data_IF_659188940414
#
_entry.id   IF_659188940414
#
_cell.length_a   1.000
_cell.length_b   1.000
_cell.length_c   1.000
_cell.angle_alpha   90.00
_cell.angle_beta   90.00
_cell.angle_gamma   90.00
#
_symmetry.space_group_name_H-M   'P 1'
#
loop_
_entity.id
_entity.type
_entity.pdbx_description
1 polymer ?
#
# COMPACT_ATOMS: atom_id res chain seq x y z
N UNK A 1 22.37 10.80 -22.06
CA UNK A 1 22.33 10.47 -20.34
C UNK A 1 22.67 8.79 -20.83
N UNK A 2 22.89 7.87 -19.63
CA UNK A 2 23.59 6.93 -19.73
C UNK A 2 22.21 5.88 -19.59
N UNK A 3 22.43 4.55 -19.72
CA UNK A 3 21.60 3.88 -19.89
C UNK A 3 21.40 3.12 -18.67
N UNK A 4 21.69 3.60 -17.67
CA UNK A 4 21.67 3.11 -16.69
C UNK A 4 20.57 3.79 -15.86
N UNK A 5 20.64 5.59 -16.16
CA UNK A 5 19.87 6.42 -15.43
C UNK A 5 18.32 6.54 -15.81
N UNK A 6 18.11 5.58 -17.00
CA UNK A 6 16.96 5.64 -18.04
C UNK A 6 16.28 4.94 -17.26
N UNK A 7 16.99 3.21 -16.99
CA UNK A 7 16.49 2.31 -16.33
C UNK A 7 16.28 2.93 -14.74
N UNK A 8 16.76 3.21 -13.96
CA UNK A 8 16.48 3.62 -12.70
C UNK A 8 15.20 4.78 -12.78
N UNK A 9 15.09 5.44 -13.63
CA UNK A 9 14.09 6.36 -13.82
C UNK A 9 12.62 5.59 -13.62
N UNK A 10 12.74 5.02 -14.77
CA UNK A 10 11.79 3.73 -15.06
C UNK A 10 10.89 2.87 -13.64
N UNK A 11 12.42 2.48 -13.10
CA UNK A 11 12.14 1.91 -11.80
C UNK A 11 11.69 3.01 -10.95
N UNK A 12 11.91 4.29 -10.46
CA UNK A 12 11.28 5.03 -9.49
C UNK A 12 10.17 5.86 -10.19
N UNK A 13 9.55 5.66 -11.20
CA UNK A 13 8.73 6.45 -11.63
C UNK A 13 7.29 5.31 -12.17
N UNK A 14 7.66 4.32 -11.76
CA UNK A 14 6.19 2.83 -12.41
C UNK A 14 5.45 3.00 -10.88
N UNK A 15 5.00 3.02 -12.13
CA UNK A 15 2.98 2.99 -10.43
C UNK A 15 2.70 1.82 -10.42
N UNK A 16 1.33 1.68 -9.61
CA UNK A 16 0.38 0.05 -9.49
C UNK A 16 -0.92 0.40 -9.33
N UNK A 17 -1.73 0.04 -10.25
CA UNK A 17 -3.32 0.40 -10.01
C UNK A 17 -3.91 -0.42 -8.91
N UNK A 18 -4.25 0.34 -7.80
CA UNK A 18 -4.50 -0.02 -6.59
C UNK A 18 -6.19 0.65 -6.53
N UNK A 19 -7.14 -0.55 -5.97
CA UNK A 19 -8.27 -0.10 -5.74
C UNK A 19 -8.67 -0.27 -4.12
N UNK A 20 -8.85 0.37 -3.51
CA UNK A 20 -9.31 0.38 -2.04
C UNK A 20 -10.54 0.37 -1.82
N UNK A 21 -10.89 -0.22 -0.65
CA UNK A 21 -12.30 -0.63 -0.14
C UNK A 21 -11.94 -0.37 1.27
N UNK A 22 -13.23 0.49 1.93
CA UNK A 22 -13.13 0.20 3.72
C UNK A 22 -14.81 0.46 3.93
N UNK A 23 -15.06 -0.02 5.13
CA UNK A 23 -16.17 -0.17 5.90
C UNK A 23 -16.89 1.24 5.38
N UNK A 24 -16.70 2.29 5.78
CA UNK A 24 -16.84 3.38 6.33
C UNK A 24 -17.20 4.56 4.76
N UNK A 25 -16.48 4.32 3.55
CA UNK A 25 -17.13 4.62 2.86
C UNK A 25 -18.08 4.06 1.76
N UNK A 26 -18.78 4.25 1.01
CA UNK A 26 -19.99 3.91 -0.35
C UNK A 26 -19.42 3.50 -1.20
N UNK A 27 -18.21 4.25 -1.85
CA UNK A 27 -17.83 4.04 -3.09
C UNK A 27 -15.80 3.88 -3.15
N UNK A 28 -15.66 2.56 -3.57
CA UNK A 28 -13.82 2.62 -3.40
C UNK A 28 -13.20 3.54 -4.10
N UNK A 29 -11.97 3.65 -3.69
CA UNK A 29 -11.34 4.94 -4.04
C UNK A 29 -10.29 4.15 -5.25
N UNK A 30 -9.77 4.68 -5.97
CA UNK A 30 -8.64 4.23 -7.14
C UNK A 30 -7.23 5.25 -7.10
N UNK A 31 -6.21 4.24 -7.39
CA UNK A 31 -4.88 5.44 -7.06
C UNK A 31 -4.03 4.73 -7.93
N UNK A 32 -3.52 5.47 -8.22
CA UNK A 32 -1.97 4.93 -9.10
C UNK A 32 -1.03 5.06 -7.93
N UNK A 33 -0.35 4.02 -7.83
CA UNK A 33 0.12 4.27 -6.22
C UNK A 33 1.93 3.88 -6.71
N UNK A 34 2.72 5.06 -6.76
CA UNK A 34 4.16 4.88 -6.74
C UNK A 34 4.32 3.22 -5.77
N UNK A 35 5.43 2.55 -6.92
CA UNK A 35 5.52 1.24 -6.87
C UNK A 35 7.28 1.29 -5.73
N UNK A 36 7.58 2.38 -5.56
CA UNK A 36 9.04 2.51 -4.39
C UNK A 36 8.56 3.08 -2.85
N UNK A 37 6.89 3.62 -2.72
CA UNK A 37 6.77 3.51 -1.72
C UNK A 37 6.20 2.20 -1.21
N UNK A 38 6.20 2.41 0.65
CA UNK A 38 5.70 1.31 1.57
C UNK A 38 3.65 1.48 1.52
N UNK A 39 3.36 0.49 1.68
CA UNK A 39 1.87 0.70 1.82
C UNK A 39 1.52 1.34 3.62
N UNK A 40 2.23 1.89 3.82
CA UNK A 40 1.87 2.32 5.99
C UNK A 40 2.40 3.70 5.04
N UNK A 41 3.43 4.82 4.42
CA UNK A 41 3.50 5.72 3.82
C UNK A 41 2.13 6.28 3.01
N UNK A 42 1.85 5.21 2.01
CA UNK A 42 0.50 5.68 1.17
C UNK A 42 -0.61 5.73 1.59
N UNK A 43 -0.70 5.09 3.25
CA UNK A 43 -2.07 4.84 3.74
C UNK A 43 -1.98 6.66 4.74
N UNK A 44 -0.81 6.77 5.35
CA UNK A 44 -0.60 8.10 5.89
C UNK A 44 -0.96 9.29 5.04
N UNK A 45 -0.54 9.37 4.01
CA UNK A 45 -0.55 10.39 3.21
C UNK A 45 -1.37 10.85 2.36
N UNK A 46 -2.62 9.57 2.04
CA UNK A 46 -3.37 9.70 0.87
C UNK A 46 -4.56 9.03 1.33
N UNK A 47 -4.71 7.85 2.31
CA UNK A 47 -6.01 7.30 2.62
C UNK A 47 -6.47 8.04 4.19
N UNK A 48 -5.30 8.47 5.04
CA UNK A 48 -5.60 8.47 6.34
C UNK A 48 -6.53 10.06 6.48
N UNK A 49 -6.41 10.84 5.85
CA UNK A 49 -7.64 11.69 5.64
C UNK A 49 -9.13 11.59 4.99
N UNK A 50 -9.37 10.23 4.48
CA UNK A 50 -10.81 9.76 3.66
C UNK A 50 -11.19 9.21 4.92
N UNK A 51 -10.59 8.87 6.63
CA UNK A 51 -11.27 8.13 7.51
C UNK A 51 -11.86 9.13 8.27
N UNK A 52 -12.02 10.17 8.11
CA UNK A 52 -12.15 11.77 9.21
C UNK A 52 -11.98 11.69 10.47
N UNK A 53 -11.03 10.79 10.91
CA UNK A 53 -10.63 9.86 12.01
C UNK A 53 -9.65 9.39 12.11
N UNK A 54 -8.35 9.35 13.36
CA UNK A 54 -7.20 9.14 13.44
C UNK A 54 -7.63 7.52 13.46
N UNK A 55 -6.88 6.56 12.72
CA UNK A 55 -6.59 5.35 12.44
C UNK A 55 -5.03 4.43 12.77
N UNK A 56 -5.25 4.56 14.12
CA UNK A 56 -3.99 4.40 14.83
C UNK A 56 -3.69 2.41 14.61
N UNK A 57 -4.92 1.98 14.78
CA UNK A 57 -4.87 0.08 14.56
C UNK A 57 -5.11 -0.04 12.76
N UNK A 58 -5.16 0.98 11.87
CA UNK A 58 -5.56 -0.04 10.39
C UNK A 58 -4.54 -1.42 10.19
N UNK A 59 -5.56 -2.22 9.27
CA UNK A 59 -4.53 -3.58 8.93
C UNK A 59 -5.28 -3.49 7.66
N UNK A 60 -4.67 -4.06 6.50
CA UNK A 60 -4.78 -4.18 5.08
C UNK A 60 -5.51 -5.99 4.64
N UNK A 61 -5.78 -6.15 3.70
CA UNK A 61 -6.10 -7.33 2.92
C UNK A 61 -6.10 -6.95 1.32
N UNK A 62 -5.51 -8.21 0.96
CA UNK A 62 -6.14 -8.45 -1.06
C UNK A 62 -6.10 -10.32 -0.63
N UNK A 63 -7.13 -10.33 -1.51
CA UNK A 63 -7.71 -11.60 -1.72
C UNK A 63 -7.78 -12.50 -0.30
N UNK A 64 -7.86 -11.98 0.71
CA UNK A 64 -8.17 -12.29 2.22
C UNK A 64 -6.52 -12.60 2.91
N UNK A 65 -5.83 -12.20 2.32
CA UNK A 65 -4.36 -12.07 3.11
C UNK A 65 -4.01 -11.29 3.18
N UNK A 66 -3.14 -10.84 4.45
CA UNK A 66 -2.72 -9.48 5.23
C UNK A 66 -1.55 -9.48 3.97
N UNK A 67 -1.74 -7.87 3.63
CA UNK A 67 -0.98 -6.87 3.37
C UNK A 67 -0.04 -6.69 4.59
N UNK A 68 1.12 -6.36 4.12
CA UNK A 68 2.18 -5.25 5.66
C UNK A 68 2.49 -4.60 4.94
N UNK A 69 2.62 -3.54 5.97
CA UNK A 69 2.46 -1.97 5.91
C UNK A 69 3.88 -1.69 5.39
N UNK A 70 4.74 -2.14 6.14
CA UNK A 70 6.27 -1.62 5.65
C UNK A 70 7.23 -2.35 4.30
N UNK A 71 5.93 -3.09 3.61
CA UNK A 71 6.31 -3.73 2.48
C UNK A 71 6.11 -2.52 1.53
N UNK A 72 7.08 -2.07 0.05
CA UNK A 72 6.64 -1.24 -0.81
C UNK A 72 5.78 -2.02 -1.86
N UNK A 73 4.93 -1.15 -2.43
CA UNK A 73 3.71 -1.11 -3.20
C UNK A 73 3.70 -2.33 -4.67
N UNK A 74 5.01 -2.25 -4.89
CA UNK A 74 5.32 -2.44 -5.98
C UNK A 74 5.89 -4.58 -5.81
N UNK A 75 6.41 -4.50 -4.32
CA UNK A 75 6.18 -6.15 -4.17
C UNK A 75 5.14 -6.68 -3.95
N UNK A 76 4.44 -6.18 -3.01
CA UNK A 76 2.69 -6.40 -3.19
C UNK A 76 2.29 -6.57 -4.13
N UNK A 77 2.26 -5.57 -4.84
CA UNK A 77 1.38 -5.71 -6.30
C UNK A 77 1.96 -7.54 -7.14
N UNK A 78 3.26 -7.03 -7.04
CA UNK A 78 3.62 -8.11 -8.00
C UNK A 78 3.60 -9.74 -7.14
N UNK A 79 3.45 -9.35 -5.78
CA UNK A 79 3.41 -10.80 -4.78
C UNK A 79 1.45 -11.45 -4.69
N UNK A 80 0.82 -10.34 -5.62
CA UNK A 80 -0.82 -10.67 -5.13
C UNK A 80 -1.51 -10.81 -6.63
N UNK A 81 -0.44 -10.25 -7.92
CA UNK A 81 -1.41 -10.57 -9.46
C UNK A 81 -0.32 -10.79 -9.89
N UNK A 82 -1.34 -12.40 -10.33
CA UNK A 82 -0.34 -13.17 -11.42
C UNK A 82 -0.23 -12.38 -12.71
N UNK A 83 0.78 -12.83 -12.84
CA UNK A 83 1.51 -11.84 -14.41
C UNK A 83 1.13 -12.68 -15.85
N UNK A 84 -0.52 -12.68 -15.80
CA UNK A 84 -1.51 -13.03 -16.87
C UNK A 84 -1.35 -11.53 -17.41
N UNK A 85 -1.38 -11.81 -18.99
CA UNK A 85 -1.10 -10.47 -19.69
C UNK A 85 -2.37 -9.41 -19.97
N UNK A 86 -2.85 -8.93 -18.80
CA UNK A 86 -4.22 -8.40 -18.79
C UNK A 86 -3.58 -7.45 -17.95
N UNK A 87 -3.85 -6.33 -18.08
CA UNK A 87 -3.97 -4.84 -16.62
C UNK A 87 -5.20 -5.76 -15.80
N UNK A 88 -4.07 -5.61 -14.43
CA UNK A 88 -5.10 -6.11 -13.50
C UNK A 88 -4.87 -5.00 -12.44
N UNK A 89 -5.98 -5.05 -11.51
CA UNK A 89 -5.86 -3.82 -10.11
C UNK A 89 -5.66 -4.71 -8.88
N UNK A 90 -4.38 -4.06 -8.28
CA UNK A 90 -4.80 -4.69 -6.89
C UNK A 90 -5.79 -4.41 -6.03
N UNK A 91 -6.72 -4.88 -5.56
CA UNK A 91 -7.80 -5.20 -4.79
C UNK A 91 -6.99 -5.17 -3.13
N UNK A 92 -7.13 -4.13 -2.15
CA UNK A 92 -7.08 -3.86 -0.68
C UNK A 92 -8.62 -3.12 -0.19
N UNK A 93 -8.70 -4.07 0.64
CA UNK A 93 -9.60 -4.00 1.95
C UNK A 93 -8.86 -3.18 3.22
N UNK A 94 -9.16 -2.37 3.75
CA UNK A 94 -8.68 -1.78 4.54
C UNK A 94 -9.62 -1.88 6.33
N UNK A 95 -9.35 -2.61 7.01
CA UNK A 95 -10.10 -2.41 8.66
C UNK A 95 -9.22 -1.66 9.46
N UNK A 96 -10.12 -1.43 10.20
CA UNK A 96 -9.59 -0.55 11.44
C UNK A 96 -10.22 -0.93 13.07
N UNK A 97 -11.08 -2.32 13.00
CA UNK A 97 -11.44 -3.15 13.82
C UNK A 97 -10.72 -4.67 14.12
N UNK A 98 -10.41 -5.05 15.36
CA UNK A 98 -9.64 -6.40 15.68
C UNK A 98 -8.85 -6.62 15.12
N UNK A 99 -7.99 -5.50 15.17
CA UNK A 99 -6.25 -5.83 14.53
C UNK A 99 -5.81 -7.05 14.80
N UNK A 100 -4.97 -7.74 14.19
CA UNK A 100 -4.46 -9.01 13.91
C UNK A 100 -2.95 -8.99 14.59
N UNK A 101 -3.12 -8.72 15.72
CA UNK A 101 -1.66 -8.39 16.70
C UNK A 101 -0.32 -9.69 16.37
N UNK A 102 -0.56 -10.78 15.78
CA UNK A 102 0.58 -12.00 15.45
C UNK A 102 0.69 -11.82 14.11
N UNK A 103 0.13 -11.15 13.19
CA UNK A 103 0.27 -11.47 11.51
C UNK A 103 0.59 -10.20 11.14
N UNK A 104 0.44 -8.74 11.71
CA UNK A 104 0.47 -7.69 10.65
C UNK A 104 1.11 -6.86 11.60
N UNK A 105 2.12 -6.08 11.33
CA UNK A 105 3.21 -5.04 11.81
C UNK A 105 2.14 -4.02 12.08
N UNK A 106 2.01 -3.12 13.24
CA UNK A 106 1.29 -1.95 13.49
C UNK A 106 2.24 -1.17 13.01
N UNK A 107 1.24 0.05 12.88
CA UNK A 107 2.03 1.36 11.59
C UNK A 107 0.83 2.73 12.28
N UNK A 108 1.01 2.69 13.32
CA UNK A 108 0.23 3.71 14.47
C UNK A 108 0.45 5.40 13.33
N UNK A 109 1.45 5.45 13.18
CA UNK A 109 1.68 7.05 12.68
C UNK A 109 2.49 6.82 11.28
N UNK A 110 2.52 8.24 10.34
CA UNK A 110 3.65 8.25 9.39
C UNK A 110 5.29 8.14 9.90
N UNK A 111 5.52 8.62 11.08
CA UNK A 111 6.97 8.51 11.60
C UNK A 111 7.13 6.76 11.70
N UNK A 112 6.36 6.16 12.23
CA UNK A 112 6.90 4.51 12.50
C UNK A 112 6.95 4.08 10.38
N UNK A 113 6.28 4.40 9.64
CA UNK A 113 5.85 4.41 8.22
C UNK A 113 7.12 4.27 7.65
N UNK A 114 8.01 6.05 8.42
CA UNK A 114 9.06 6.37 7.83
C UNK A 114 10.77 5.66 8.87
N UNK A 115 10.46 4.96 9.77
CA UNK A 115 11.32 4.60 10.06
C UNK A 115 11.43 3.10 9.35
N UNK A 116 10.23 2.59 9.26
CA UNK A 116 10.64 1.30 8.65
C UNK A 116 11.39 1.59 7.26
N UNK A 117 10.99 2.64 6.28
CA UNK A 117 11.81 2.87 5.20
C UNK A 117 12.68 3.29 5.69
N UNK A 118 13.51 4.09 6.35
CA UNK A 118 14.46 4.22 6.76
C UNK A 118 15.59 3.01 7.45
N UNK A 119 14.80 1.57 7.65
CA UNK A 119 15.98 0.97 8.30
C UNK A 119 15.77 -0.18 7.19
N UNK A 120 15.47 0.06 6.24
CA UNK A 120 14.97 -0.75 5.50
C UNK A 120 16.20 -0.70 4.31
#
# INVERSE_FOLDING_TARGET
>A
MGEIAEIKERVFNGTVPVRVSFDKLDIPLFFNVPRCITFGIFFHEKLQSEFGEKCDDFWMTSKGRYIQPNLPAGLIYDSFVEQISQFTILQIDIKTTEFPLQDVLRCPTMLVAQQFFNHS
#
